data_IF_493199351994
#
_entry.id   IF_493199351994
#
_cell.length_a   1.000
_cell.length_b   1.000
_cell.length_c   1.000
_cell.angle_alpha   90.00
_cell.angle_beta   90.00
_cell.angle_gamma   90.00
#
_symmetry.space_group_name_H-M   'P 1'
#
loop_
_entity.id
_entity.type
_entity.pdbx_description
1 polymer ?
#
# COMPACT_ATOMS: atom_id res chain seq x y z
N UNK A 1 0.55 4.34 -23.65
CA UNK A 1 -0.53 4.08 -23.96
C UNK A 1 -0.60 3.11 -25.26
N UNK A 2 -1.15 2.08 -24.94
CA UNK A 2 -2.01 1.46 -26.42
C UNK A 2 -2.28 1.79 -27.39
N UNK A 3 -2.21 1.52 -28.79
CA UNK A 3 -3.03 1.57 -30.20
C UNK A 3 -3.50 0.35 -30.75
N UNK A 4 -4.76 0.41 -30.89
CA UNK A 4 -5.47 -0.77 -30.74
C UNK A 4 -6.07 -0.98 -32.55
N UNK A 5 -5.70 -1.86 -33.32
CA UNK A 5 -6.79 -1.86 -34.01
C UNK A 5 -8.22 -1.66 -34.52
N UNK A 6 -8.66 -2.28 -35.70
CA UNK A 6 -10.64 -1.96 -35.27
C UNK A 6 -10.89 -3.50 -35.46
N UNK A 7 -9.57 -4.55 -34.90
CA UNK A 7 -10.29 -5.93 -33.92
C UNK A 7 -9.73 -6.49 -33.22
N UNK A 8 -9.11 -5.14 -32.40
CA UNK A 8 -8.69 -5.22 -30.68
C UNK A 8 -7.26 -5.71 -31.02
N UNK A 9 -6.57 -5.99 -31.84
CA UNK A 9 -5.29 -5.91 -32.16
C UNK A 9 -4.56 -4.55 -31.51
N UNK A 10 -2.92 -4.98 -30.42
CA UNK A 10 -2.23 -4.01 -30.36
C UNK A 10 -1.50 -3.90 -31.54
N UNK A 11 -1.60 -2.73 -32.30
CA UNK A 11 -1.11 -2.26 -33.72
C UNK A 11 0.06 -1.03 -32.99
N UNK A 12 0.52 -0.74 -31.80
CA UNK A 12 1.32 0.46 -31.34
C UNK A 12 1.70 0.32 -29.86
N UNK A 13 2.09 1.03 -28.83
CA UNK A 13 2.37 1.74 -27.95
C UNK A 13 3.34 3.04 -27.96
N UNK A 14 2.70 3.90 -27.32
CA UNK A 14 3.50 5.30 -26.63
C UNK A 14 3.91 4.79 -25.39
N UNK A 15 5.26 5.22 -25.27
CA UNK A 15 6.05 5.16 -23.81
C UNK A 15 6.69 6.59 -23.66
N UNK A 16 5.65 7.05 -22.33
CA UNK A 16 5.98 8.78 -21.48
C UNK A 16 6.69 8.02 -20.61
N UNK A 17 8.38 8.33 -20.70
CA UNK A 17 8.93 8.11 -19.71
C UNK A 17 9.52 9.35 -18.73
N UNK A 18 9.49 9.70 -17.25
CA UNK A 18 9.43 10.76 -16.97
C UNK A 18 10.01 10.31 -15.19
N UNK A 19 10.26 11.97 -14.57
CA UNK A 19 9.73 11.59 -13.22
C UNK A 19 8.78 12.19 -12.67
N UNK A 20 8.21 11.61 -11.62
CA UNK A 20 7.37 12.66 -10.73
C UNK A 20 8.12 14.09 -9.89
N UNK A 21 7.25 14.76 -10.31
CA UNK A 21 7.55 16.41 -9.44
C UNK A 21 7.29 16.04 -8.13
N UNK A 22 7.81 17.11 -7.60
CA UNK A 22 7.83 17.18 -6.36
C UNK A 22 5.79 17.62 -5.78
N UNK A 23 5.43 18.04 -6.55
CA UNK A 23 4.33 18.51 -6.56
C UNK A 23 3.20 16.76 -6.46
N UNK A 24 3.74 16.25 -7.18
CA UNK A 24 2.82 14.80 -7.17
C UNK A 24 2.76 14.14 -5.73
N UNK A 25 3.83 14.56 -4.89
CA UNK A 25 3.82 13.73 -3.57
C UNK A 25 3.77 15.21 -2.82
N UNK A 26 3.24 15.77 -3.22
CA UNK A 26 2.85 17.26 -2.29
C UNK A 26 1.22 17.46 -2.19
N UNK A 27 0.67 17.55 -3.65
CA UNK A 27 -0.51 17.64 -3.66
C UNK A 27 -1.18 16.63 -2.70
N UNK A 28 -2.80 17.26 -2.62
CA UNK A 28 -3.75 16.54 -2.31
C UNK A 28 -3.74 14.98 -3.04
N UNK A 29 -4.66 13.85 -2.42
CA UNK A 29 -4.16 12.87 -3.58
C UNK A 29 -5.22 13.02 -4.11
N UNK A 30 -6.47 13.74 -4.06
CA UNK A 30 -7.81 13.83 -4.66
C UNK A 30 -7.55 14.89 -5.86
N UNK A 31 -6.42 15.47 -5.88
CA UNK A 31 -6.36 16.74 -7.01
C UNK A 31 -5.00 15.88 -7.87
N UNK A 32 -4.43 14.91 -7.37
CA UNK A 32 -3.38 14.55 -8.33
C UNK A 32 -3.68 13.95 -9.29
N UNK A 33 -3.61 13.45 -10.72
CA UNK A 33 -3.70 12.94 -11.65
C UNK A 33 -3.21 11.40 -11.79
N UNK A 34 -4.26 11.13 -12.26
CA UNK A 34 -4.13 9.27 -12.10
C UNK A 34 -4.14 8.98 -10.49
N UNK A 35 -3.68 9.31 -9.68
CA UNK A 35 -4.61 9.20 -7.61
C UNK A 35 -5.80 9.80 -7.83
N UNK A 36 -6.46 10.46 -8.41
CA UNK A 36 -7.76 10.72 -8.17
C UNK A 36 -8.84 9.36 -9.15
N UNK A 37 -8.27 9.13 -10.18
CA UNK A 37 -8.78 8.51 -10.80
C UNK A 37 -9.11 6.96 -9.89
N UNK A 38 -8.21 6.68 -9.52
CA UNK A 38 -7.71 5.63 -8.93
C UNK A 38 -8.97 5.54 -7.32
N UNK A 39 -9.16 6.95 -6.60
CA UNK A 39 -9.76 6.97 -5.60
C UNK A 39 -11.22 6.70 -5.78
N UNK A 40 -11.63 7.58 -7.19
CA UNK A 40 -12.95 7.32 -7.60
C UNK A 40 -13.33 6.02 -7.67
N UNK A 41 -12.72 5.00 -8.46
CA UNK A 41 -12.85 3.48 -8.76
C UNK A 41 -13.07 3.16 -7.13
N UNK A 42 -11.78 3.76 -6.39
CA UNK A 42 -12.08 2.75 -5.23
C UNK A 42 -13.35 3.48 -4.17
N UNK A 43 -13.56 4.57 -4.56
CA UNK A 43 -15.06 5.30 -3.78
C UNK A 43 -16.32 4.28 -4.35
N UNK A 44 -16.29 3.81 -5.54
CA UNK A 44 -17.67 3.46 -6.07
C UNK A 44 -17.42 2.12 -5.71
N UNK A 45 -16.94 1.28 -5.52
CA UNK A 45 -17.00 -0.03 -5.14
C UNK A 45 -17.10 -0.18 -3.62
N UNK A 46 -16.54 0.98 -2.83
CA UNK A 46 -16.76 0.69 -1.50
C UNK A 46 -18.37 1.37 -1.55
N UNK A 47 -18.87 2.08 -2.03
CA UNK A 47 -20.68 2.48 -2.20
C UNK A 47 -20.62 3.62 -1.17
N UNK A 48 -19.46 4.54 -1.65
CA UNK A 48 -19.61 5.61 -0.49
C UNK A 48 -20.11 6.63 -1.15
N UNK A 49 -20.82 7.61 -0.45
CA UNK A 49 -21.73 9.06 -1.60
C UNK A 49 -20.51 9.96 -0.82
N UNK A 50 -20.02 10.66 -1.79
CA UNK A 50 -19.51 11.94 -1.93
C UNK A 50 -19.25 12.69 -0.51
N UNK A 51 -18.85 13.21 0.19
CA UNK A 51 -19.24 14.32 1.56
C UNK A 51 -19.44 13.29 2.64
N UNK A 52 -20.02 11.97 2.61
CA UNK A 52 -20.37 10.87 3.86
C UNK A 52 -19.53 10.96 4.78
N UNK A 53 -19.57 10.79 5.78
CA UNK A 53 -18.55 10.67 6.80
C UNK A 53 -17.18 9.45 6.54
N UNK A 54 -18.03 8.25 6.00
CA UNK A 54 -17.27 7.27 5.71
C UNK A 54 -16.28 7.54 4.30
N UNK A 55 -16.83 8.18 3.67
CA UNK A 55 -15.97 9.09 2.25
C UNK A 55 -15.19 9.95 2.68
N UNK A 56 -15.05 10.57 3.88
CA UNK A 56 -13.99 11.75 4.33
C UNK A 56 -13.21 10.42 5.25
N UNK A 57 -13.88 10.23 5.78
CA UNK A 57 -12.33 8.41 6.53
C UNK A 57 -11.50 8.16 5.24
N UNK A 58 -12.40 7.62 4.37
CA UNK A 58 -11.62 7.40 3.17
C UNK A 58 -10.71 8.22 2.86
N UNK A 59 -10.51 9.58 2.06
CA UNK A 59 -10.06 10.61 1.93
C UNK A 59 -8.84 10.80 2.71
N UNK A 60 -8.81 10.73 4.32
CA UNK A 60 -7.81 10.91 5.37
C UNK A 60 -7.00 9.43 5.39
N UNK A 61 -7.88 8.36 5.08
CA UNK A 61 -6.98 6.80 4.92
C UNK A 61 -5.86 7.00 3.93
N UNK A 62 -6.55 7.64 2.68
CA UNK A 62 -5.92 8.12 1.35
C UNK A 62 -4.38 8.66 1.16
N UNK A 63 -4.73 9.94 1.72
CA UNK A 63 -3.79 10.84 2.15
C UNK A 63 -2.91 10.71 2.69
N UNK A 64 -3.13 9.94 3.94
CA UNK A 64 -2.14 9.14 4.48
C UNK A 64 -1.31 7.87 4.28
N UNK A 65 -1.66 7.18 3.24
CA UNK A 65 -1.23 5.76 2.75
C UNK A 65 -0.35 6.43 1.62
N UNK A 66 1.25 5.75 1.09
CA UNK A 66 2.23 6.05 0.44
C UNK A 66 1.73 6.42 -0.75
N UNK A 67 2.41 7.36 -1.02
CA UNK A 67 2.15 7.60 -2.55
C UNK A 67 2.46 6.93 -3.80
N UNK A 68 3.43 6.26 -3.37
CA UNK A 68 3.94 5.23 -4.42
C UNK A 68 3.01 4.21 -4.86
N UNK A 69 2.96 3.46 -3.69
CA UNK A 69 1.57 2.38 -3.71
C UNK A 69 0.35 2.83 -4.46
N UNK A 70 -0.48 4.31 -4.05
CA UNK A 70 -1.34 4.50 -4.91
C UNK A 70 -1.47 4.74 -5.82
N UNK A 71 -0.28 4.79 -6.78
CA UNK A 71 -0.13 4.67 -8.04
C UNK A 71 0.36 3.47 -8.94
N UNK A 72 1.14 2.62 -7.78
CA UNK A 72 1.40 1.27 -8.71
C UNK A 72 0.40 0.13 -8.22
N UNK A 73 -0.05 0.46 -7.37
CA UNK A 73 -1.10 -0.63 -6.97
C UNK A 73 -2.16 -0.73 -7.76
N UNK A 74 -2.88 -2.05 -7.80
CA UNK A 74 -4.45 -2.64 -8.52
C UNK A 74 -5.34 -1.78 -8.02
N UNK A 75 -6.02 -1.64 -7.86
CA UNK A 75 -7.90 -0.80 -7.69
C UNK A 75 -8.15 -1.86 -6.91
N UNK A 76 -8.05 -3.07 -7.04
CA UNK A 76 -8.45 -4.29 -6.28
C UNK A 76 -7.94 -4.28 -4.93
N UNK A 77 -6.74 -4.38 -5.07
CA UNK A 77 -5.93 -4.45 -3.80
C UNK A 77 -6.12 -3.44 -3.09
N UNK A 78 -5.88 -1.47 -3.52
CA UNK A 78 -6.10 -0.69 -2.96
C UNK A 78 -7.58 -0.74 -2.06
N UNK A 79 -8.64 -1.03 -2.78
CA UNK A 79 -10.49 -1.39 -2.38
C UNK A 79 -10.02 -2.20 -0.79
N UNK A 80 -9.66 -3.60 -1.44
CA UNK A 80 -9.41 -4.00 0.13
C UNK A 80 -8.51 -3.68 1.38
N UNK A 81 -7.10 -3.32 0.90
CA UNK A 81 -6.69 -2.07 1.83
C UNK A 81 -6.99 -1.27 2.18
N UNK A 82 -8.24 -0.23 1.82
CA UNK A 82 -8.96 0.74 1.94
C UNK A 82 -10.22 0.34 3.63
N UNK A 83 -10.86 -0.89 2.56
CA UNK A 83 -11.81 -1.43 3.58
C UNK A 83 -11.28 -2.11 4.56
N UNK A 84 -10.40 -2.41 4.24
CA UNK A 84 -9.23 -3.04 5.84
C UNK A 84 -8.75 -1.78 6.60
N UNK A 85 -8.18 -0.90 6.15
CA UNK A 85 -7.91 0.66 6.96
C UNK A 85 -9.00 0.88 8.09
N UNK A 86 -9.80 1.50 7.27
CA UNK A 86 -11.08 2.24 7.74
C UNK A 86 -11.61 1.60 9.20
N UNK A 87 -11.67 -0.21 9.64
CA UNK A 87 -11.97 -0.75 10.68
C UNK A 87 -10.82 -0.88 11.64
N UNK A 88 -9.66 0.04 11.34
CA UNK A 88 -8.81 -0.21 12.47
C UNK A 88 -8.58 0.34 13.75
N UNK A 89 -8.85 1.83 13.35
CA UNK A 89 -8.83 2.81 14.74
C UNK A 89 -9.58 2.53 15.57
N UNK A 90 -10.95 1.50 15.79
CA UNK A 90 -12.05 0.86 16.51
C UNK A 90 -11.07 -0.09 17.04
N UNK A 91 -10.76 -0.76 16.47
CA UNK A 91 -10.21 -2.34 16.62
C UNK A 91 -8.73 -2.37 17.30
N UNK A 92 -8.08 -1.31 17.03
CA UNK A 92 -6.59 -1.14 17.56
C UNK A 92 -5.70 -2.44 17.11
N UNK A 93 -5.74 -2.83 16.28
CA UNK A 93 -5.11 -4.57 16.12
C UNK A 93 -3.85 -4.06 14.80
N UNK A 94 -3.49 -4.81 14.94
CA UNK A 94 -1.95 -4.68 14.15
C UNK A 94 -2.52 -5.20 12.55
N UNK A 95 -2.25 -4.79 11.90
CA UNK A 95 -2.84 -5.35 10.39
C UNK A 95 -1.62 -5.19 9.48
N UNK A 96 -1.65 -6.59 8.35
CA UNK A 96 -0.53 -6.02 7.07
C UNK A 96 -1.25 -6.45 6.10
N UNK A 97 -0.73 -5.21 5.14
CA UNK A 97 -1.10 -5.31 3.85
C UNK A 97 0.15 -5.48 2.92
N UNK A 98 0.18 -6.42 1.90
CA UNK A 98 1.53 -7.00 1.35
C UNK A 98 1.02 -7.29 0.08
N UNK A 99 1.85 -6.47 -0.55
CA UNK A 99 2.04 -6.23 -2.24
C UNK A 99 3.10 -6.99 -2.92
N UNK A 100 3.43 -7.74 -3.87
CA UNK A 100 4.29 -7.73 -4.58
C UNK A 100 4.43 -6.85 -5.57
N UNK A 101 5.78 -6.47 -6.14
CA UNK A 101 5.73 -5.32 -6.99
C UNK A 101 5.57 -6.23 -8.54
N UNK A 102 4.84 -5.46 -9.33
CA UNK A 102 4.52 -6.27 -11.00
C UNK A 102 5.41 -6.87 -11.71
N UNK A 103 6.90 -6.40 -11.36
CA UNK A 103 8.08 -6.47 -12.23
C UNK A 103 8.73 -7.61 -11.34
N UNK A 104 8.22 -8.37 -10.41
CA UNK A 104 8.62 -9.02 -9.19
C UNK A 104 9.89 -8.62 -8.60
N UNK A 105 10.10 -7.20 -7.88
CA UNK A 105 11.37 -6.38 -7.92
C UNK A 105 11.47 -6.09 -6.55
N UNK A 106 10.00 -6.57 -6.07
CA UNK A 106 10.26 -6.53 -4.48
C UNK A 106 8.95 -6.50 -4.16
N UNK A 107 9.04 -6.76 -2.52
CA UNK A 107 7.39 -6.40 -1.61
C UNK A 107 7.52 -5.50 -1.26
N UNK A 108 6.38 -5.16 -1.16
CA UNK A 108 5.82 -3.65 -0.12
C UNK A 108 5.00 -3.94 0.45
N UNK A 109 5.23 -3.94 2.20
CA UNK A 109 4.30 -4.26 3.57
C UNK A 109 3.91 -3.06 4.15
N UNK A 110 2.96 -3.06 4.48
CA UNK A 110 2.06 -1.63 4.76
C UNK A 110 1.51 -2.06 6.57
N UNK A 111 2.16 -1.84 7.35
CA UNK A 111 2.22 -2.67 8.83
C UNK A 111 1.41 -1.05 9.36
N UNK A 112 0.05 -1.31 10.23
CA UNK A 112 -0.36 -0.28 10.68
C UNK A 112 -0.62 -1.25 12.26
N UNK A 113 0.06 -0.58 13.32
CA UNK A 113 -0.22 -0.73 14.78
C UNK A 113 -0.38 0.27 15.63
N UNK A 114 -1.00 0.11 16.90
CA UNK A 114 -1.29 1.05 17.99
C UNK A 114 -0.07 1.65 18.35
N UNK A 115 -0.15 3.10 18.23
CA UNK A 115 0.67 3.80 18.38
C UNK A 115 1.46 3.62 19.91
N UNK A 116 0.97 3.56 20.55
CA UNK A 116 1.04 3.34 22.23
C UNK A 116 2.46 2.09 21.81
N UNK A 117 1.86 0.85 21.38
CA UNK A 117 2.83 0.00 21.32
C UNK A 117 3.67 -0.10 20.42
N UNK A 118 3.69 1.15 19.39
CA UNK A 118 4.86 1.75 18.95
C UNK A 118 6.65 2.12 19.41
N UNK A 119 7.04 1.21 19.39
CA UNK A 119 8.75 1.62 19.89
C UNK A 119 9.74 0.69 18.97
N UNK A 120 10.98 1.39 18.70
CA UNK A 120 12.35 0.66 18.34
C UNK A 120 12.35 -0.70 18.69
N UNK A 121 11.80 -1.70 20.06
CA UNK A 121 11.72 -2.97 19.89
C UNK A 121 11.13 -3.73 19.09
N UNK A 122 9.33 -3.40 18.78
CA UNK A 122 8.65 -3.85 18.22
C UNK A 122 8.98 -3.75 17.25
N UNK A 123 9.61 -2.63 16.19
CA UNK A 123 10.22 -1.89 15.24
C UNK A 123 11.16 -3.61 14.81
N UNK A 124 12.62 -3.58 15.00
CA UNK A 124 13.39 -4.35 15.04
C UNK A 124 12.66 -6.07 14.81
N UNK A 125 11.93 -5.98 15.97
CA UNK A 125 10.73 -7.80 15.80
C UNK A 125 10.05 -7.93 14.69
N UNK A 126 9.90 -6.91 13.85
CA UNK A 126 8.53 -7.04 12.51
C UNK A 126 9.78 -7.12 11.39
N UNK A 127 10.90 -6.54 11.44
CA UNK A 127 12.05 -6.60 10.43
C UNK A 127 12.33 -8.12 10.81
N UNK A 128 12.28 -8.90 12.02
CA UNK A 128 13.13 -10.16 12.43
C UNK A 128 11.86 -10.91 11.24
N UNK A 129 10.87 -10.75 12.03
CA UNK A 129 9.68 -11.69 11.15
C UNK A 129 9.92 -11.45 9.86
N UNK A 130 9.80 -10.46 9.26
CA UNK A 130 10.09 -10.12 7.90
C UNK A 130 11.12 -11.05 7.12
N UNK A 131 12.36 -10.83 7.85
CA UNK A 131 13.63 -11.62 7.89
C UNK A 131 13.52 -13.25 7.11
N UNK A 132 13.05 -14.18 8.74
CA UNK A 132 12.25 -14.92 8.71
C UNK A 132 11.58 -15.68 7.75
N UNK A 133 10.53 -14.66 7.14
CA UNK A 133 9.62 -15.14 6.12
C UNK A 133 10.15 -15.24 4.60
N UNK A 134 10.82 -14.04 4.65
CA UNK A 134 11.41 -13.77 3.22
C UNK A 134 13.14 -13.95 3.15
N UNK A 135 13.25 -14.96 2.15
CA UNK A 135 14.79 -14.82 1.51
C UNK A 135 15.32 -13.25 1.01
N UNK A 136 15.26 -12.63 1.52
CA UNK A 136 15.68 -11.06 1.96
C UNK A 136 17.29 -10.54 1.16
N UNK A 137 17.80 -9.81 0.42
CA UNK A 137 18.81 -9.02 -0.06
C UNK A 137 18.90 -7.93 0.92
N UNK A 138 17.92 -7.02 0.93
CA UNK A 138 17.81 -6.31 1.64
C UNK A 138 16.41 -5.51 2.55
N UNK A 139 16.23 -5.20 2.95
CA UNK A 139 14.91 -4.38 3.93
C UNK A 139 14.95 -2.80 3.84
N UNK A 140 14.30 -2.02 3.50
CA UNK A 140 13.78 -0.38 3.94
C UNK A 140 12.64 -0.29 4.63
N UNK A 141 12.72 0.54 5.05
CA UNK A 141 11.13 0.66 5.97
C UNK A 141 11.19 2.63 6.09
N UNK A 142 9.96 3.24 5.83
CA UNK A 142 10.12 4.75 6.43
C UNK A 142 8.69 4.33 7.40
N UNK A 143 8.59 5.13 8.39
CA UNK A 143 7.38 5.11 9.73
C UNK A 143 6.95 6.30 9.37
N UNK A 144 6.04 6.38 9.43
CA UNK A 144 5.03 7.36 9.57
C UNK A 144 3.78 7.51 10.89
N UNK A 145 4.50 8.60 11.16
CA UNK A 145 3.17 8.96 12.75
C UNK A 145 2.33 10.15 12.28
N UNK A 146 1.02 10.16 12.22
CA UNK A 146 0.21 11.03 11.79
C UNK A 146 -0.55 11.25 13.23
N UNK A 147 -1.12 12.35 13.40
CA UNK A 147 -2.26 12.78 14.39
C UNK A 147 -3.10 11.51 14.66
N UNK A 148 -3.09 10.38 14.14
CA UNK A 148 -4.02 8.84 14.33
C UNK A 148 -3.58 8.36 15.02
N UNK A 149 -4.37 7.74 16.34
CA UNK A 149 -4.59 6.67 16.92
C UNK A 149 -3.28 5.32 16.70
N UNK A 150 -2.80 5.27 15.24
CA UNK A 150 -2.37 4.22 14.63
C UNK A 150 -0.85 5.21 13.50
N UNK A 151 0.45 3.93 14.21
CA UNK A 151 1.57 4.08 13.76
C UNK A 151 1.59 3.38 12.36
N UNK A 152 2.17 3.79 11.43
CA UNK A 152 2.16 3.36 9.77
C UNK A 152 3.92 3.01 9.17
N UNK A 153 4.20 1.39 9.25
CA UNK A 153 5.11 1.64 8.90
C UNK A 153 5.30 1.01 7.24
N UNK A 154 6.37 1.42 6.55
CA UNK A 154 5.90 0.94 5.32
C UNK A 154 7.72 0.34 4.76
N UNK A 155 7.32 -1.05 4.59
CA UNK A 155 8.63 -1.71 4.02
C UNK A 155 8.55 -1.77 2.44
N UNK A 156 9.98 -1.52 2.31
CA UNK A 156 9.90 -2.33 0.96
C UNK A 156 11.19 -3.56 1.12
N UNK A 157 10.82 -4.28 1.03
CA UNK A 157 11.92 -6.24 0.72
C UNK A 157 12.25 -6.55 -1.11
N UNK A 158 13.30 -6.03 -0.86
CA UNK A 158 13.85 -6.90 -1.81
C UNK A 158 14.46 -8.40 -1.65
N UNK A 159 14.04 -9.42 -2.78
CA UNK A 159 14.09 -10.89 -2.43
C UNK A 159 15.85 -10.80 -3.38
N UNK A 160 16.04 -12.27 -2.31
CA UNK A 160 17.57 -12.13 -2.88
C UNK A 160 17.41 -12.93 -4.47
N UNK A 161 16.54 -13.59 -4.84
CA UNK A 161 16.05 -14.06 -6.24
C UNK A 161 14.80 -13.38 -6.91
N UNK A 162 14.74 -12.77 -6.86
CA UNK A 162 13.73 -11.80 -7.75
C UNK A 162 12.28 -12.91 -8.42
N UNK A 163 12.92 -13.61 -8.96
CA UNK A 163 11.97 -15.21 -9.81
C UNK A 163 11.28 -15.92 -8.86
N UNK A 164 11.50 -15.63 -7.34
CA UNK A 164 10.84 -16.77 -6.56
C UNK A 164 9.93 -15.92 -5.82
N UNK A 165 9.47 -16.06 -5.70
CA UNK A 165 8.05 -14.93 -4.86
C UNK A 165 7.75 -15.87 -4.13
N UNK A 166 7.76 -15.84 -2.46
CA UNK A 166 7.32 -16.64 -2.12
C UNK A 166 5.71 -16.80 -2.12
N UNK A 167 4.96 -18.06 -1.94
CA UNK A 167 3.53 -18.04 -1.75
C UNK A 167 3.14 -17.84 0.29
N UNK A 168 2.42 -16.84 0.30
CA UNK A 168 2.67 -15.84 1.95
C UNK A 168 1.55 -15.88 2.56
N UNK A 169 1.23 -17.33 3.42
CA UNK A 169 0.03 -16.74 3.93
C UNK A 169 -0.08 -15.62 4.80
N UNK A 170 -0.51 -14.48 4.67
CA UNK A 170 -0.73 -13.05 4.93
C UNK A 170 -1.40 -13.33 5.84
N UNK A 171 -2.39 -13.99 6.46
CA UNK A 171 -3.34 -14.12 7.93
C UNK A 171 -2.31 -15.24 8.79
N UNK A 172 -1.15 -15.94 8.73
CA UNK A 172 -0.22 -16.58 9.42
C UNK A 172 0.95 -15.71 9.91
N UNK A 173 1.61 -14.66 8.69
CA UNK A 173 2.01 -13.77 9.12
C UNK A 173 1.88 -12.54 9.53
N UNK A 174 0.75 -11.88 9.52
CA UNK A 174 -0.42 -10.78 11.01
C UNK A 174 -0.36 -11.60 11.62
N UNK A 175 -0.36 -12.58 12.29
CA UNK A 175 -0.85 -13.41 13.39
C UNK A 175 0.79 -13.34 13.76
N UNK A 176 1.93 -13.39 13.52
CA UNK A 176 3.42 -13.62 13.86
C UNK A 176 3.97 -12.08 14.28
N UNK A 177 3.17 -11.10 13.62
CA UNK A 177 3.72 -9.70 13.54
C UNK A 177 2.49 -8.75 14.89
N UNK A 178 1.32 -9.57 15.04
CA UNK A 178 0.35 -9.15 16.56
C UNK A 178 1.13 -9.65 17.75
N UNK A 179 2.08 -10.26 18.05
CA UNK A 179 3.04 -11.21 18.79
C UNK A 179 4.34 -10.11 19.01
N UNK A 180 4.33 -9.82 18.10
CA UNK A 180 5.72 -9.10 17.99
C UNK A 180 6.26 -7.95 18.83
#
# INVERSE_FOLDING_TARGET
>A
VRRFDATGRVVGEYVILGLFSRQAYSLPAVETPLIRERIAMVRRRLGFHPGSHSDKALIGAIEDYPRLELIQASVDFLTETFKGIMGLEERRKTRLFLRVDRFDRFITAVVYLPRDRFNTTVLNRIEQVFREEFDLQAIDYQIYLSSSSLARIFFRIRLTDPTVVPETDISALEKRLQTA
#
